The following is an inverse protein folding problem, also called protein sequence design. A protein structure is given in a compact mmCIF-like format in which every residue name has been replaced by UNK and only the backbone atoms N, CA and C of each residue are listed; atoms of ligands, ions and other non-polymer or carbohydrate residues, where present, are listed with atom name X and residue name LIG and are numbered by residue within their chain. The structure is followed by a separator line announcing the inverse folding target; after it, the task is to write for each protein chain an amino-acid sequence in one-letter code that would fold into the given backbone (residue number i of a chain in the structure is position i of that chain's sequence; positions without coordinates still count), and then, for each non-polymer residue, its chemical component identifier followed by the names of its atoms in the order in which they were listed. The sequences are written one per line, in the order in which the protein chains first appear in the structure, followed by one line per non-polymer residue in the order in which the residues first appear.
data_IF_573097998794
#
_entry.id   IF_573097998794
#
_cell.length_a   1.000
_cell.length_b   1.000
_cell.length_c   1.000
_cell.angle_alpha   90.00
_cell.angle_beta   90.00
_cell.angle_gamma   90.00
#
_symmetry.space_group_name_H-M   'P 1'
#
loop_
_entity.id
_entity.type
_entity.pdbx_description
1 polymer ?
#
# COMPACT_ATOMS: atom_id res chain seq x y z
N UNK A 1 -0.46 18.64 3.47
CA UNK A 1 -1.15 17.40 3.50
C UNK A 1 -1.06 16.50 2.53
N UNK A 2 -0.80 15.40 3.07
CA UNK A 2 -0.77 14.65 1.54
C UNK A 2 -1.77 13.93 1.32
N UNK A 3 -2.13 14.24 0.17
CA UNK A 3 -3.20 13.47 -0.66
C UNK A 3 -3.68 11.88 -0.65
N UNK A 4 -4.30 11.49 -0.84
CA UNK A 4 -4.86 10.15 -1.15
C UNK A 4 -4.01 9.50 -1.64
N UNK A 5 -3.79 10.73 -3.42
CA UNK A 5 -2.94 10.53 -4.65
C UNK A 5 -2.33 10.25 -4.56
N UNK A 6 -1.24 11.10 -3.28
CA UNK A 6 0.38 10.92 -3.31
C UNK A 6 0.65 10.37 -2.70
N UNK A 7 -0.24 9.11 -1.50
CA UNK A 7 0.17 8.52 -1.13
C UNK A 7 0.16 7.04 -2.22
N UNK A 8 -0.54 7.00 -2.76
CA UNK A 8 -0.84 6.21 -3.90
C UNK A 8 0.01 5.62 -4.98
N UNK A 9 0.75 6.61 -5.45
CA UNK A 9 2.22 6.85 -5.97
C UNK A 9 2.78 6.12 -5.28
N UNK A 10 3.06 6.79 -3.92
CA UNK A 10 4.49 6.01 -3.17
C UNK A 10 4.20 4.96 -2.97
N UNK A 11 3.19 4.48 -2.85
CA UNK A 11 2.88 3.07 -2.75
C UNK A 11 3.50 2.09 -3.77
N UNK A 12 3.28 2.62 -5.34
CA UNK A 12 3.49 1.57 -6.04
C UNK A 12 5.07 1.86 -6.65
N UNK A 13 5.49 3.04 -6.40
CA UNK A 13 7.40 3.35 -6.10
C UNK A 13 7.97 2.20 -5.64
N UNK A 14 7.42 2.19 -4.04
CA UNK A 14 8.06 1.14 -3.15
C UNK A 14 7.42 -0.49 -3.75
N UNK A 15 6.78 -0.83 -4.03
CA UNK A 15 6.25 -1.86 -4.61
C UNK A 15 7.05 -2.18 -5.86
N UNK A 16 7.33 -1.16 -7.09
CA UNK A 16 8.65 -1.49 -8.03
C UNK A 16 9.67 -1.92 -7.60
N UNK A 17 10.48 -1.19 -6.78
CA UNK A 17 11.27 -1.22 -6.52
C UNK A 17 12.04 -2.13 -5.49
N UNK A 18 11.20 -2.75 -4.82
CA UNK A 18 11.54 -4.01 -3.59
C UNK A 18 10.35 -5.18 -4.13
N UNK A 19 9.38 -5.24 -4.80
CA UNK A 19 8.85 -6.50 -5.59
C UNK A 19 7.74 -6.92 -4.36
N UNK A 20 8.00 -6.99 -2.93
CA UNK A 20 7.09 -7.43 -1.71
C UNK A 20 7.70 -5.99 -0.77
N UNK A 21 6.57 -6.35 0.22
CA UNK A 21 6.53 -5.37 1.05
C UNK A 21 5.02 -5.35 1.89
N UNK A 22 5.63 -5.55 3.36
CA UNK A 22 4.17 -5.84 4.20
C UNK A 22 3.59 -4.58 4.85
N UNK A 23 2.20 -4.87 5.30
CA UNK A 23 1.22 -3.92 5.27
C UNK A 23 1.88 -3.31 6.49
N UNK A 24 3.04 -3.63 7.54
CA UNK A 24 3.15 -2.55 8.91
C UNK A 24 4.32 -2.01 7.81
N UNK A 25 5.14 -2.16 7.35
CA UNK A 25 5.93 -1.57 6.86
C UNK A 25 5.70 -0.97 6.00
N UNK A 26 4.85 -1.02 4.81
CA UNK A 26 4.18 0.07 4.29
C UNK A 26 3.38 1.31 5.19
N UNK A 27 2.52 0.48 6.62
CA UNK A 27 2.26 2.07 7.23
C UNK A 27 3.15 2.52 8.16
N UNK A 28 4.31 2.10 8.03
CA UNK A 28 5.57 2.97 9.08
C UNK A 28 6.10 3.93 7.66
N UNK A 29 6.62 3.34 6.84
CA UNK A 29 7.07 4.56 5.13
C UNK A 29 6.05 5.66 5.05
N UNK A 30 5.03 5.29 4.94
CA UNK A 30 4.10 6.17 4.60
C UNK A 30 3.50 6.59 5.86
N UNK A 31 3.96 6.97 7.25
CA UNK A 31 3.48 7.18 8.55
C UNK A 31 1.74 7.26 8.85
N UNK A 32 1.25 6.29 8.25
CA UNK A 32 0.12 6.06 8.06
C UNK A 32 -0.15 4.26 9.27
N UNK A 33 -1.40 4.23 9.53
CA UNK A 33 -1.89 3.07 9.88
C UNK A 33 -2.05 1.90 8.93
N UNK A 34 -2.11 1.10 9.50
CA UNK A 34 -2.32 -0.28 8.70
C UNK A 34 -3.57 -0.34 8.34
N UNK A 35 -4.74 0.04 8.72
CA UNK A 35 -5.97 -0.06 8.23
C UNK A 35 -6.30 0.82 6.87
N UNK A 36 -4.96 2.38 7.17
CA UNK A 36 -5.71 2.98 5.48
C UNK A 36 -4.42 2.61 4.42
N UNK A 37 -3.24 1.89 4.93
CA UNK A 37 -2.84 0.94 3.82
C UNK A 37 -3.52 -0.36 2.86
N UNK A 38 -4.47 -0.87 3.75
CA UNK A 38 -5.45 -1.55 3.45
C UNK A 38 -6.47 -0.92 2.61
N UNK A 39 -7.25 0.17 3.22
CA UNK A 39 -7.99 1.33 2.10
C UNK A 39 -6.67 1.46 0.94
N UNK A 40 -5.89 1.92 0.90
CA UNK A 40 -5.12 2.31 -0.23
C UNK A 40 -4.85 0.93 -1.38
N UNK A 41 -4.64 0.04 -0.86
CA UNK A 41 -4.33 -1.08 -1.76
C UNK A 41 -5.27 -1.44 -2.59
N UNK A 42 -6.85 -1.35 -1.55
CA UNK A 42 -8.02 -1.73 -2.32
C UNK A 42 -8.41 -0.62 -3.42
N UNK A 43 -8.06 0.75 -2.99
CA UNK A 43 -8.55 1.67 -4.07
C UNK A 43 -7.18 1.46 -5.35
N UNK A 44 -6.36 1.03 -5.47
CA UNK A 44 -5.26 0.83 -6.15
C UNK A 44 -5.89 -0.08 -6.93
N UNK A 45 -6.29 -1.69 -6.37
CA UNK A 45 -7.29 -2.66 -7.31
C UNK A 45 -8.72 -2.03 -7.84
N UNK A 46 -9.13 -1.08 -6.88
CA UNK A 46 -10.78 -0.50 -7.92
C UNK A 46 -9.97 0.51 -9.30
N UNK A 47 -9.32 1.11 -9.16
CA UNK A 47 -8.61 2.00 -10.35
C UNK A 47 -7.65 0.81 -11.40
N UNK A 48 -8.31 -0.89 -11.01
CA UNK A 48 -7.39 -1.38 -12.11
C UNK A 48 -6.43 -1.64 -11.97
N UNK A 49 -5.23 -1.42 -11.04
CA UNK A 49 -4.37 -1.16 -11.17
C UNK A 49 -3.72 -2.67 -10.16
N UNK A 50 -2.87 -3.76 -11.02
CA UNK A 50 -2.35 -5.04 -10.70
C UNK A 50 -1.94 -4.77 -9.29
N UNK A 51 -2.40 -4.89 -8.34
CA UNK A 51 -1.34 -4.98 -7.03
C UNK A 51 -2.46 -6.47 -6.10
N UNK A 52 -1.61 -7.53 -6.03
CA UNK A 52 -1.18 -8.81 -5.17
C UNK A 52 -1.32 -8.14 -3.64
N UNK A 53 -1.68 -9.23 -3.33
CA UNK A 53 -1.79 -8.96 -1.80
C UNK A 53 -1.64 -10.55 -1.14
N UNK A 54 -0.81 -10.88 -0.47
CA UNK A 54 -0.90 -12.43 0.22
C UNK A 54 -1.21 -12.09 1.80
N UNK A 55 -2.14 -13.01 2.52
CA UNK A 55 -2.13 -13.23 3.55
C UNK A 55 -0.90 -13.35 4.22
N UNK A 56 -0.82 -12.26 4.88
CA UNK A 56 0.54 -12.43 6.33
C UNK A 56 0.32 -13.40 7.53
N UNK A 57 1.12 -13.26 7.74
CA UNK A 57 0.87 -14.40 9.36
C UNK A 57 0.44 -14.14 10.30
N UNK A 58 -0.57 -12.58 10.44
CA UNK A 58 -1.64 -12.24 10.86
C UNK A 58 -2.57 -11.76 10.18
N UNK A 59 -3.61 -12.42 9.38
CA UNK A 59 -4.76 -11.76 8.83
C UNK A 59 -5.15 -10.63 9.55
#
# INVERSE_FOLDING_TARGET
MYTPTTRLLTILELLQSRGSISGPELAEKLEVEVRSVRRYITMLRDLGIPVDSEPGRYG
#
